data_IF_275211379451
#
_entry.id   IF_275211379451
#
_cell.length_a   1.000
_cell.length_b   1.000
_cell.length_c   1.000
_cell.angle_alpha   90.00
_cell.angle_beta   90.00
_cell.angle_gamma   90.00
#
_symmetry.space_group_name_H-M   'P 1'
#
loop_
_entity.id
_entity.type
_entity.pdbx_description
1 polymer ?
#
# COMPACT_ATOMS: atom_id res chain seq x y z
N UNK A 1 11.69 12.27 1.31
CA UNK A 1 11.81 12.05 -0.41
C UNK A 1 9.79 11.93 -0.43
N UNK A 2 9.65 12.17 -1.59
CA UNK A 2 8.10 12.35 -2.46
C UNK A 2 7.62 11.46 -2.24
N UNK A 3 6.24 11.62 -2.97
CA UNK A 3 5.61 11.07 -3.72
C UNK A 3 5.98 10.50 -5.34
N UNK A 4 6.04 9.61 -5.64
CA UNK A 4 6.18 9.05 -7.20
C UNK A 4 5.38 8.48 -7.77
N UNK A 5 5.86 7.99 -8.84
CA UNK A 5 5.07 7.45 -10.06
C UNK A 5 5.52 5.86 -9.85
N UNK A 6 4.58 4.71 -9.60
CA UNK A 6 4.86 3.27 -10.15
C UNK A 6 5.91 3.37 -11.21
N UNK A 7 5.72 3.88 -12.12
CA UNK A 7 7.12 4.09 -13.35
C UNK A 7 8.13 3.99 -12.24
N UNK A 8 8.58 5.26 -11.34
CA UNK A 8 9.71 5.43 -11.48
C UNK A 8 10.56 4.17 -10.25
N UNK A 9 9.29 3.37 -9.79
CA UNK A 9 9.68 2.40 -8.53
C UNK A 9 10.72 1.81 -8.61
N UNK A 10 11.14 1.18 -10.17
CA UNK A 10 12.12 0.45 -10.46
C UNK A 10 13.55 1.07 -10.20
N UNK A 11 13.69 2.13 -10.85
CA UNK A 11 15.03 2.73 -10.42
C UNK A 11 15.48 3.35 -8.86
N UNK A 12 14.21 4.03 -8.20
CA UNK A 12 14.41 3.96 -6.78
C UNK A 12 14.67 2.78 -5.85
N UNK A 13 13.87 1.96 -6.30
CA UNK A 13 13.93 0.87 -5.01
C UNK A 13 15.20 -0.45 -5.06
N UNK A 14 16.06 -0.04 -4.36
CA UNK A 14 17.61 -0.58 -4.20
C UNK A 14 17.49 -2.10 -4.40
N UNK A 15 18.45 -3.23 -4.32
CA UNK A 15 18.47 -4.45 -4.69
C UNK A 15 18.12 -5.01 -3.25
N UNK A 16 17.52 -5.60 -3.41
CA UNK A 16 17.26 -7.14 -2.44
C UNK A 16 16.28 -5.96 -1.18
N UNK A 17 15.52 -4.55 -1.38
CA UNK A 17 14.32 -4.14 -1.00
C UNK A 17 13.16 -4.55 -0.89
N UNK A 18 12.25 -4.53 0.05
CA UNK A 18 10.95 -4.72 -0.50
C UNK A 18 9.90 -3.88 -0.68
N UNK A 19 8.57 -3.80 -0.84
CA UNK A 19 7.86 -2.84 -1.13
C UNK A 19 6.73 -3.18 -0.04
N UNK A 20 6.11 -1.99 1.18
CA UNK A 20 5.61 -2.27 1.25
C UNK A 20 3.98 -1.70 1.05
N UNK A 21 2.33 -2.40 1.33
CA UNK A 21 1.15 -1.77 0.97
C UNK A 21 0.55 -1.28 2.21
N UNK A 22 -0.06 -0.22 2.53
CA UNK A 22 -0.70 0.34 2.81
C UNK A 22 -2.20 0.76 2.70
N UNK A 23 -3.48 0.49 3.84
CA UNK A 23 -4.63 0.64 3.24
C UNK A 23 -5.16 1.54 5.06
N UNK A 24 -5.42 2.48 4.54
CA UNK A 24 -5.40 3.69 5.58
C UNK A 24 -7.56 3.53 6.21
N UNK A 25 -7.74 2.85 7.00
CA UNK A 25 -8.58 3.30 7.57
C UNK A 25 -9.24 4.36 8.86
N UNK A 26 -9.88 4.65 8.97
CA UNK A 26 -10.40 5.32 10.28
C UNK A 26 -9.71 5.31 11.67
N UNK A 27 -10.30 3.67 11.96
CA UNK A 27 -9.62 2.79 13.41
C UNK A 27 -7.57 2.35 13.21
N UNK A 28 -7.59 2.07 11.67
CA UNK A 28 -6.79 0.86 12.19
C UNK A 28 -5.75 1.27 10.69
N UNK A 29 -4.65 0.73 10.30
CA UNK A 29 -3.92 0.99 9.47
C UNK A 29 -3.40 -0.82 8.83
N UNK A 30 -3.74 -0.75 7.95
CA UNK A 30 -3.59 -2.37 7.18
C UNK A 30 -2.06 -2.33 6.71
N UNK A 31 -1.55 -3.56 7.06
CA UNK A 31 0.07 -3.33 6.36
C UNK A 31 0.21 -4.81 5.75
N UNK A 32 0.75 -4.37 4.39
CA UNK A 32 1.26 -5.81 4.13
C UNK A 32 2.93 -5.52 3.32
N UNK A 33 4.01 -6.40 3.37
CA UNK A 33 4.80 -6.45 2.56
C UNK A 33 4.66 -7.76 1.86
N UNK A 34 5.67 -7.01 0.13
CA UNK A 34 6.39 -8.23 -0.61
C UNK A 34 7.11 -8.99 -0.01
N UNK A 35 7.20 -10.06 -0.72
CA UNK A 35 8.34 -11.09 -0.81
C UNK A 35 10.04 -10.28 -1.81
N UNK A 36 10.80 -10.62 -1.01
CA UNK A 36 12.15 -10.21 -1.94
C UNK A 36 12.23 -10.05 -3.33
N UNK A 37 11.36 -11.03 -4.48
CA UNK A 37 11.06 -10.94 -5.82
C UNK A 37 10.41 -10.39 -6.35
N UNK A 38 9.46 -9.33 -5.26
CA UNK A 38 8.45 -8.46 -5.71
C UNK A 38 7.29 -8.95 -6.15
N UNK A 39 7.20 -10.12 -5.77
CA UNK A 39 6.30 -11.18 -6.42
C UNK A 39 4.57 -11.17 -5.72
N UNK A 40 4.72 -11.27 -4.28
CA UNK A 40 3.25 -11.79 -3.87
C UNK A 40 3.37 -10.82 -2.58
N UNK A 41 2.37 -10.12 -2.37
CA UNK A 41 2.02 -9.67 -0.85
C UNK A 41 1.56 -10.13 0.10
N UNK A 42 2.10 -10.17 1.52
CA UNK A 42 2.12 -10.55 2.51
C UNK A 42 1.50 -9.71 3.93
N UNK A 43 0.48 -10.44 4.28
CA UNK A 43 -0.46 -9.21 5.01
C UNK A 43 0.64 -9.49 6.35
N UNK A 44 0.69 -8.32 7.45
CA UNK A 44 1.19 -7.96 8.55
C UNK A 44 -0.20 -7.36 9.56
N UNK A 45 0.63 -7.80 10.64
CA UNK A 45 -0.25 -7.65 11.84
C UNK A 45 -1.03 -5.92 11.64
N UNK A 46 -1.74 -5.35 11.90
CA UNK A 46 -2.98 -4.32 11.98
C UNK A 46 -2.20 -3.40 12.69
N UNK A 47 -2.12 -1.95 12.84
CA UNK A 47 -1.54 -0.91 13.56
C UNK A 47 -2.87 -0.30 13.80
N UNK A 48 -3.21 -0.44 15.41
CA UNK A 48 -4.48 0.21 15.95
C UNK A 48 -3.94 1.54 16.14
N UNK A 49 -5.23 2.42 15.20
CA UNK A 49 -4.67 4.09 15.44
C UNK A 49 -4.80 4.40 17.17
N UNK A 50 -4.23 5.43 17.08
CA UNK A 50 -4.06 6.02 18.63
C UNK A 50 -3.71 7.25 19.03
N UNK A 51 -2.51 7.96 18.19
CA UNK A 51 -1.67 9.43 17.80
C UNK A 51 -1.07 8.82 16.89
N UNK A 52 -0.97 9.99 16.04
CA UNK A 52 -0.05 10.46 14.75
C UNK A 52 1.32 9.81 14.92
N UNK A 53 1.99 10.31 15.88
CA UNK A 53 3.33 10.18 16.03
C UNK A 53 3.40 8.77 16.78
N UNK A 54 2.55 7.88 17.69
CA UNK A 54 2.70 6.68 17.84
C UNK A 54 2.57 5.98 16.54
N UNK A 55 1.73 5.95 15.61
CA UNK A 55 1.28 5.10 14.69
C UNK A 55 2.43 5.57 14.16
N UNK A 56 2.96 6.42 13.42
CA UNK A 56 4.26 6.43 12.73
C UNK A 56 5.41 5.57 13.54
N UNK A 57 5.72 6.00 14.38
CA UNK A 57 6.87 4.93 14.79
C UNK A 57 6.34 3.72 15.18
N UNK A 58 5.41 3.09 15.14
CA UNK A 58 4.97 1.77 15.08
C UNK A 58 5.20 1.04 13.88
N UNK A 59 4.98 1.93 12.38
CA UNK A 59 4.82 1.58 11.07
C UNK A 59 6.16 1.86 10.76
N UNK A 60 7.00 2.36 11.22
CA UNK A 60 8.34 2.84 10.50
C UNK A 60 9.30 1.51 11.41
N UNK A 61 8.35 1.27 12.37
CA UNK A 61 9.55 -0.38 12.86
C UNK A 61 9.29 -1.38 12.45
N UNK A 62 8.04 -1.59 11.80
CA UNK A 62 7.54 -2.35 11.11
C UNK A 62 8.26 -2.99 10.22
N UNK A 63 8.21 -1.58 9.45
CA UNK A 63 9.03 -1.01 7.81
C UNK A 63 9.84 -1.58 7.78
N UNK A 64 11.12 -1.33 8.42
CA UNK A 64 12.62 -1.42 9.08
C UNK A 64 12.70 -2.67 9.07
N UNK A 65 12.24 -3.42 10.47
CA UNK A 65 12.19 -4.89 10.08
C UNK A 65 11.98 -5.91 9.01
N UNK A 66 11.52 -5.20 8.16
CA UNK A 66 11.16 -5.62 6.48
C UNK A 66 11.38 -5.65 5.30
N UNK A 67 12.39 -4.57 6.03
CA UNK A 67 13.64 -4.12 4.97
C UNK A 67 12.85 -3.55 3.81
N UNK A 68 11.75 -2.65 4.04
CA UNK A 68 11.37 -1.86 2.97
C UNK A 68 11.97 -1.01 2.17
N UNK A 69 11.88 -0.74 0.99
CA UNK A 69 12.39 0.72 0.26
C UNK A 69 11.35 1.47 -0.35
N UNK A 70 10.37 1.07 -0.37
CA UNK A 70 9.33 2.30 -0.36
C UNK A 70 7.96 1.52 -0.29
N UNK A 71 6.81 2.27 -0.33
CA UNK A 71 5.78 2.46 0.00
C UNK A 71 4.66 2.84 -0.82
N UNK A 72 3.66 1.41 -1.55
CA UNK A 72 2.47 1.86 -2.01
C UNK A 72 1.31 1.93 -0.74
N UNK A 73 0.28 3.50 -1.40
CA UNK A 73 -0.90 3.61 -0.74
C UNK A 73 -1.52 3.97 -1.30
N UNK A 74 -2.68 3.29 -0.61
CA UNK A 74 -4.12 2.98 -1.69
C UNK A 74 -4.83 4.57 -1.58
N UNK A 75 -5.15 4.67 -3.22
CA UNK A 75 -5.89 6.38 -3.01
C UNK A 75 -7.55 5.91 -3.81
N UNK A 76 -8.22 6.06 -2.67
CA UNK A 76 -9.72 5.90 -3.39
C UNK A 76 -10.03 6.95 -3.44
N UNK A 77 -10.12 6.88 -5.12
CA UNK A 77 -10.43 7.90 -6.38
C UNK A 77 -12.27 7.56 -6.72
N UNK A 78 -13.04 8.66 -7.18
CA UNK A 78 -14.58 8.70 -7.69
C UNK A 78 -14.02 7.76 -9.27
N UNK A 79 -15.26 6.97 -9.51
CA UNK A 79 -15.30 6.98 -10.80
C UNK A 79 -15.03 7.32 -11.88
N UNK A 80 -15.43 8.59 -11.71
CA UNK A 80 -15.42 10.08 -12.80
C UNK A 80 -13.75 10.38 -12.37
N UNK A 81 -12.80 10.11 -11.70
CA UNK A 81 -11.53 10.15 -11.29
C UNK A 81 -11.40 11.43 -10.39
N UNK A 82 -12.56 11.58 -9.23
CA UNK A 82 -12.29 12.85 -8.38
C UNK A 82 -11.80 12.76 -7.27
N UNK A 83 -11.33 12.89 -6.92
CA UNK A 83 -11.23 13.04 -4.93
C UNK A 83 -11.73 13.30 -4.34
N UNK A 84 -12.11 12.54 -3.49
CA UNK A 84 -13.02 12.83 -2.42
C UNK A 84 -12.37 13.03 -1.07
N UNK A 85 -12.78 13.08 0.46
CA UNK A 85 -12.18 13.33 1.48
C UNK A 85 -11.21 12.52 1.78
N UNK A 86 -11.62 10.73 1.65
CA UNK A 86 -10.68 9.83 1.80
C UNK A 86 -9.33 9.76 0.92
N UNK A 87 -9.01 10.40 -0.46
CA UNK A 87 -7.92 10.79 -0.69
C UNK A 87 -7.51 11.64 -0.29
N UNK A 88 -7.70 12.79 0.12
CA UNK A 88 -7.07 13.98 0.71
C UNK A 88 -6.67 13.19 2.21
N UNK A 89 -7.44 12.77 2.84
CA UNK A 89 -6.57 11.92 4.20
C UNK A 89 -5.21 10.68 3.60
N UNK A 90 -5.63 10.65 2.52
CA UNK A 90 -4.55 9.15 2.24
C UNK A 90 -3.17 10.62 1.60
N UNK A 91 -3.52 11.62 0.90
CA UNK A 91 -2.05 12.46 0.90
C UNK A 91 -1.61 13.16 1.97
N UNK A 92 -2.41 13.47 2.66
CA UNK A 92 -2.21 14.25 3.91
C UNK A 92 -0.77 13.24 4.78
N UNK A 93 -1.55 12.29 4.74
CA UNK A 93 -0.93 11.21 5.54
C UNK A 93 1.15 10.99 5.29
N UNK A 94 0.64 11.05 4.26
CA UNK A 94 1.92 11.17 2.93
C UNK A 94 2.91 12.21 3.37
N UNK A 95 2.00 13.22 3.75
CA UNK A 95 2.69 15.03 3.68
C UNK A 95 3.27 14.47 5.39
N UNK A 96 2.53 14.27 6.35
CA UNK A 96 2.43 14.49 7.84
C UNK A 96 3.84 12.88 7.94
N UNK A 97 4.13 12.38 7.35
CA UNK A 97 5.31 11.04 7.23
C UNK A 97 6.53 11.52 6.79
N UNK A 98 6.16 12.62 5.49
CA UNK A 98 7.67 13.26 5.00
C UNK A 98 8.71 13.77 6.06
N UNK A 99 8.22 14.09 6.79
CA UNK A 99 9.55 15.04 7.96
C UNK A 99 10.30 13.55 8.53
N UNK A 100 9.37 12.62 8.86
CA UNK A 100 9.55 11.24 9.96
C UNK A 100 10.71 10.16 8.73
N UNK A 101 11.04 10.23 7.80
CA UNK A 101 11.28 8.77 7.38
C UNK A 101 11.11 9.86 5.49
N UNK A 102 12.25 9.05 5.03
CA UNK A 102 12.88 9.34 3.66
C UNK A 102 12.41 8.21 2.51
N UNK A 103 11.80 7.26 3.05
CA UNK A 103 11.06 6.14 2.16
C UNK A 103 9.76 6.98 1.30
N UNK A 104 10.05 6.57 -0.06
CA UNK A 104 9.06 7.28 -0.91
C UNK A 104 8.02 6.37 -0.99
N UNK A 105 6.62 7.60 -1.58
CA UNK A 105 5.50 6.56 -1.91
C UNK A 105 4.91 6.80 -3.11
N UNK A 106 4.15 5.81 -3.35
CA UNK A 106 3.70 5.42 -4.71
C UNK A 106 2.24 5.57 -3.89
N UNK A 107 1.32 6.44 -4.68
CA UNK A 107 -0.28 6.60 -4.11
C UNK A 107 -0.98 6.07 -5.55
N UNK A 108 -1.65 4.85 -5.56
CA UNK A 108 -1.99 3.38 -6.00
C UNK A 108 -3.67 4.30 -5.75
N UNK A 109 -3.66 4.24 -7.48
CA UNK A 109 -5.32 4.53 -7.86
C UNK A 109 -5.67 2.75 -7.79
N UNK A 110 -6.71 2.88 -6.70
CA UNK A 110 -7.59 1.16 -7.04
C UNK A 110 -8.08 0.80 -8.13
N UNK A 111 -8.34 1.59 -8.93
CA UNK A 111 -9.36 1.34 -10.54
C UNK A 111 -8.28 0.84 -11.71
N UNK A 112 -6.70 1.16 -10.98
CA UNK A 112 -5.88 0.50 -11.82
C UNK A 112 -5.89 -1.30 -11.62
N UNK A 113 -6.60 -2.04 -10.88
CA UNK A 113 -6.85 -3.11 -10.42
C UNK A 113 -7.35 -4.20 -11.40
N UNK A 114 -7.10 -4.83 -11.84
CA UNK A 114 -7.93 -5.83 -12.62
C UNK A 114 -9.24 -6.16 -12.06
N UNK A 115 -10.35 -6.18 -13.51
CA UNK A 115 -11.17 -7.00 -12.94
C UNK A 115 -11.74 -8.27 -12.53
N UNK A 116 -10.61 -9.34 -12.18
CA UNK A 116 -10.67 -10.61 -11.40
C UNK A 116 -9.59 -10.22 -9.95
N UNK A 117 -8.88 -9.38 -10.05
CA UNK A 117 -8.65 -8.28 -8.55
C UNK A 117 -9.90 -7.43 -7.97
N UNK A 118 -10.17 -7.38 -8.64
CA UNK A 118 -11.64 -6.09 -8.01
C UNK A 118 -12.53 -7.18 -7.37
N UNK A 119 -12.84 -8.23 -8.36
CA UNK A 119 -13.90 -9.46 -7.78
C UNK A 119 -13.22 -9.70 -6.56
N UNK A 120 -11.90 -9.96 -6.57
CA UNK A 120 -11.48 -10.81 -5.51
C UNK A 120 -11.18 -9.48 -4.33
N UNK A 121 -11.52 -8.49 -4.25
CA UNK A 121 -11.55 -7.66 -3.43
C UNK A 121 -12.91 -7.76 -2.63
N UNK A 122 -13.80 -7.54 -3.33
CA UNK A 122 -15.57 -7.43 -3.17
C UNK A 122 -15.85 -8.87 -2.36
N UNK A 123 -15.14 -9.90 -3.03
CA UNK A 123 -15.20 -11.24 -1.88
C UNK A 123 -14.71 -11.57 -0.79
N UNK A 124 -13.21 -10.79 -0.79
CA UNK A 124 -12.94 -10.35 0.48
C UNK A 124 -13.72 -9.02 1.64
N UNK A 125 -14.10 -8.35 1.14
CA UNK A 125 -14.65 -7.59 2.27
C UNK A 125 -16.05 -8.34 2.10
N UNK A 126 -16.75 -8.90 1.29
CA UNK A 126 -17.78 -9.73 2.11
C UNK A 126 -17.29 -10.85 2.74
N UNK A 127 -15.59 -11.49 2.71
CA UNK A 127 -15.84 -12.47 3.78
C UNK A 127 -15.42 -11.66 5.31
N UNK A 128 -14.47 -10.61 5.06
CA UNK A 128 -13.98 -9.62 6.21
C UNK A 128 -15.66 -8.92 7.11
N UNK A 129 -16.65 -8.99 6.41
CA UNK A 129 -18.04 -8.39 7.05
C UNK A 129 -18.15 -9.44 7.94
N UNK A 130 -17.94 -11.22 7.12
CA UNK A 130 -18.25 -12.59 7.46
C UNK A 130 -17.41 -12.69 9.21
N UNK A 131 -15.94 -12.42 8.71
CA UNK A 131 -14.91 -12.39 10.15
C UNK A 131 -14.62 -11.36 11.03
N UNK A 132 -15.66 -10.96 11.39
CA UNK A 132 -15.46 -9.28 12.02
C UNK A 132 -14.58 -9.33 13.43
N UNK A 133 -14.10 -10.84 13.51
CA UNK A 133 -12.99 -10.65 14.79
C UNK A 133 -12.23 -10.60 14.56
N UNK A 134 -11.51 -10.57 13.44
CA UNK A 134 -10.06 -10.75 13.16
C UNK A 134 -9.48 -9.34 12.45
N UNK A 135 -8.95 -8.88 12.82
CA UNK A 135 -8.58 -7.44 12.09
C UNK A 135 -7.65 -7.72 10.97
N UNK A 136 -8.02 -8.17 9.81
CA UNK A 136 -6.36 -8.47 8.94
C UNK A 136 -6.08 -7.63 8.41
N UNK A 137 -4.97 -7.63 7.61
CA UNK A 137 -4.98 -6.60 6.80
C UNK A 137 -4.82 -6.59 5.16
N UNK A 138 -5.56 -7.59 4.96
CA UNK A 138 -6.15 -8.18 3.73
C UNK A 138 -6.01 -7.26 2.86
N UNK A 139 -6.97 -5.44 3.01
CA UNK A 139 -7.14 -4.66 1.76
C UNK A 139 -5.37 -3.85 1.76
N UNK A 140 -4.27 -3.97 2.72
CA UNK A 140 -3.34 -3.44 2.10
C UNK A 140 -2.49 -4.62 1.53
N UNK A 141 -2.82 -5.98 1.74
CA UNK A 141 -2.17 -6.77 0.58
C UNK A 141 -3.11 -6.77 -0.38
N UNK A 142 -4.17 -6.55 -0.89
CA UNK A 142 -4.34 -6.55 -2.16
C UNK A 142 -4.39 -5.26 -2.68
N UNK A 143 -3.96 -4.24 -2.23
CA UNK A 143 -3.72 -2.77 -2.68
C UNK A 143 -2.61 -3.08 -3.32
N UNK A 144 -1.16 -3.92 -2.61
CA UNK A 144 -0.06 -4.09 -2.66
C UNK A 144 0.27 -5.12 -3.80
N UNK A 145 -0.76 -5.81 -4.13
CA UNK A 145 -0.73 -7.19 -4.81
C UNK A 145 -0.98 -6.37 -6.20
N UNK A 146 -2.03 -5.54 -6.53
CA UNK A 146 -2.26 -5.06 -7.68
C UNK A 146 -1.13 -4.23 -8.16
N UNK A 147 -0.15 -2.99 -7.29
CA UNK A 147 1.02 -2.66 -7.79
C UNK A 147 2.30 -3.65 -7.89
N UNK A 148 2.42 -4.77 -7.35
CA UNK A 148 3.39 -5.75 -7.57
C UNK A 148 3.34 -6.45 -9.19
N UNK A 149 1.84 -6.87 -9.45
CA UNK A 149 1.41 -6.92 -10.99
C UNK A 149 1.64 -5.93 -11.62
N UNK A 150 1.41 -4.82 -11.33
CA UNK A 150 1.80 -3.75 -12.36
C UNK A 150 3.37 -3.51 -12.33
N UNK A 151 3.98 -3.63 -11.47
CA UNK A 151 5.49 -3.36 -11.75
C UNK A 151 5.90 -4.81 -12.73
N UNK A 152 5.56 -5.64 -12.34
CA UNK A 152 5.71 -6.94 -13.52
C UNK A 152 5.76 -6.57 -14.79
N UNK A 153 4.39 -6.44 -14.96
CA UNK A 153 4.38 -6.19 -16.40
C UNK A 153 4.84 -4.60 -16.84
N UNK A 154 5.33 -3.61 -16.59
CA UNK A 154 6.22 -2.65 -16.97
C UNK A 154 7.45 -3.18 -17.35
N UNK A 155 8.47 -4.06 -16.43
CA UNK A 155 9.14 -4.96 -16.89
C UNK A 155 9.58 -5.63 -17.36
N UNK A 156 8.08 -6.05 -18.13
CA UNK A 156 8.14 -7.38 -19.37
C UNK A 156 7.87 -6.76 -20.61
N UNK A 157 7.40 -5.13 -19.95
CA UNK A 157 7.04 -4.37 -21.80
C UNK A 157 7.86 -3.66 -21.85
N UNK A 158 9.29 -3.37 -21.25
CA UNK A 158 10.51 -3.26 -21.74
C UNK A 158 11.25 -3.91 -22.82
N UNK A 159 11.20 -4.17 -24.31
CA UNK A 159 12.39 -5.11 -24.32
C UNK A 159 13.59 -3.90 -24.26
N UNK A 160 14.84 -5.40 -23.81
CA UNK A 160 16.10 -4.77 -23.89
C UNK A 160 17.16 -4.24 -24.93
#
# INVERSE_FOLDING_TARGET
MGIISIEELPERLADGKTLAGLDLGDKTIGVAVSDRGLSFAHPRPVILRKKFSLDAAQLLAQLEKDNVGAIVLGLPVNMDGSEGPRAQKSRAFVRNMAPLSDLPFVLWDERLSTVAAERTLIEMDFSRKKRAGKIDSAAAAFILQGALDRLQSLRQGHPR
#
